data_IF_241341377509
#
_entry.id   IF_241341377509
#
_cell.length_a   1.000
_cell.length_b   1.000
_cell.length_c   1.000
_cell.angle_alpha   90.00
_cell.angle_beta   90.00
_cell.angle_gamma   90.00
#
_symmetry.space_group_name_H-M   'P 1'
#
loop_
_entity.id
_entity.type
_entity.pdbx_description
1 polymer ?
#
# COMPACT_ATOMS: atom_id res chain seq x y z
N UNK A 1 -22.28 -4.92 58.80
CA UNK A 1 -23.21 -5.42 58.06
C UNK A 1 -24.13 -5.73 57.06
N UNK A 2 -23.52 -5.09 55.92
CA UNK A 2 -23.68 -5.22 54.27
C UNK A 2 -23.15 -6.68 54.30
N UNK A 3 -21.98 -7.16 54.94
CA UNK A 3 -20.60 -8.34 54.40
C UNK A 3 -21.43 -9.43 55.17
N UNK A 4 -22.27 -9.04 56.47
CA UNK A 4 -22.80 -10.33 57.13
C UNK A 4 -24.12 -10.83 56.05
N UNK A 5 -25.02 -9.75 56.15
CA UNK A 5 -25.97 -9.98 55.02
C UNK A 5 -25.84 -10.84 53.84
N UNK A 6 -24.82 -10.22 53.19
CA UNK A 6 -24.31 -10.54 52.15
C UNK A 6 -23.73 -12.43 52.36
N UNK A 7 -23.20 -12.52 52.99
CA UNK A 7 -22.86 -14.06 53.65
C UNK A 7 -24.24 -14.74 54.19
N UNK A 8 -25.29 -14.46 54.61
CA UNK A 8 -26.28 -14.85 54.52
C UNK A 8 -27.65 -14.99 53.82
N UNK A 9 -27.47 -14.33 52.71
CA UNK A 9 -28.03 -14.46 51.43
C UNK A 9 -27.15 -15.22 50.40
N UNK A 10 -25.62 -15.70 50.60
CA UNK A 10 -24.46 -16.56 49.68
C UNK A 10 -25.74 -18.08 50.22
N UNK A 11 -25.40 -18.08 51.82
CA UNK A 11 -26.13 -19.61 52.28
C UNK A 11 -26.93 -19.79 51.74
N UNK A 12 -27.74 -18.85 51.53
CA UNK A 12 -29.77 -19.15 51.08
C UNK A 12 -29.88 -20.04 50.02
N UNK A 13 -29.25 -19.94 48.82
CA UNK A 13 -29.01 -20.09 47.92
C UNK A 13 -28.41 -21.94 47.34
N UNK A 14 -28.90 -22.55 46.40
CA UNK A 14 -28.72 -24.12 46.11
C UNK A 14 -26.93 -24.02 45.84
N UNK A 15 -26.31 -25.23 46.80
CA UNK A 15 -24.66 -24.96 46.50
C UNK A 15 -24.29 -24.73 45.16
N UNK A 16 -25.27 -25.27 44.25
CA UNK A 16 -24.62 -25.28 42.52
C UNK A 16 -24.90 -24.06 42.56
N UNK A 17 -25.54 -22.46 42.66
CA UNK A 17 -25.58 -21.25 42.58
C UNK A 17 -24.58 -20.36 42.78
N UNK A 18 -24.15 -21.36 43.93
CA UNK A 18 -22.52 -20.45 44.60
C UNK A 18 -21.35 -20.27 43.92
N UNK A 19 -21.41 -21.62 43.58
CA UNK A 19 -20.17 -22.62 42.58
C UNK A 19 -19.91 -21.64 41.45
N UNK A 20 -21.55 -21.15 40.77
CA UNK A 20 -21.27 -20.96 39.38
C UNK A 20 -21.48 -19.71 39.11
N UNK A 21 -21.22 -18.82 40.22
CA UNK A 21 -21.18 -17.01 40.32
C UNK A 21 -19.76 -16.73 40.42
N UNK A 22 -18.94 -18.30 42.21
CA UNK A 22 -17.71 -17.84 42.27
C UNK A 22 -17.26 -18.21 40.72
N UNK A 23 -17.32 -19.50 40.11
CA UNK A 23 -16.86 -19.70 38.77
C UNK A 23 -16.91 -18.22 37.75
N UNK A 24 -18.28 -17.80 37.55
CA UNK A 24 -18.55 -16.62 36.39
C UNK A 24 -17.49 -15.35 36.45
N UNK A 25 -17.72 -15.09 38.03
CA UNK A 25 -16.93 -13.69 38.75
C UNK A 25 -15.31 -14.07 38.22
N UNK A 26 -14.30 -15.14 38.58
CA UNK A 26 -13.28 -15.40 38.53
C UNK A 26 -12.88 -15.50 36.64
N UNK A 27 -13.67 -16.23 36.00
CA UNK A 27 -13.43 -15.87 34.61
C UNK A 27 -13.84 -15.03 34.27
N UNK A 28 -14.69 -13.99 34.35
CA UNK A 28 -14.51 -12.24 34.11
C UNK A 28 -14.01 -11.19 34.51
N UNK A 29 -13.18 -11.80 35.68
CA UNK A 29 -11.97 -10.69 35.82
C UNK A 29 -10.77 -10.88 35.27
N UNK A 30 -10.57 -12.70 35.55
CA UNK A 30 -9.67 -13.03 34.15
C UNK A 30 -9.60 -12.65 32.89
N UNK A 31 -10.74 -12.65 32.24
CA UNK A 31 -10.86 -11.89 30.84
C UNK A 31 -10.44 -10.50 30.84
N UNK A 32 -11.17 -9.65 31.47
CA UNK A 32 -10.82 -8.60 31.65
C UNK A 32 -9.37 -7.99 32.03
N UNK A 33 -8.84 -8.64 32.51
CA UNK A 33 -7.33 -8.30 32.73
C UNK A 33 -6.82 -9.04 31.69
N UNK A 34 -6.92 -10.09 30.89
CA UNK A 34 -5.95 -11.02 29.68
C UNK A 34 -6.23 -9.15 28.49
N UNK A 35 -7.93 -8.86 28.51
CA UNK A 35 -8.11 -8.00 27.62
C UNK A 35 -7.39 -6.35 27.53
N UNK A 36 -7.52 -6.05 28.80
CA UNK A 36 -6.65 -4.78 29.38
C UNK A 36 -5.22 -4.90 29.17
N UNK A 37 -4.18 -5.90 29.30
CA UNK A 37 -3.19 -6.51 28.80
C UNK A 37 -2.92 -6.22 27.10
N UNK A 38 -4.01 -7.03 26.74
CA UNK A 38 -3.67 -6.75 25.16
C UNK A 38 -4.08 -5.54 24.42
N UNK A 39 -4.78 -5.22 25.19
CA UNK A 39 -5.31 -3.41 24.61
C UNK A 39 -3.81 -2.80 25.10
N UNK A 40 -3.18 -2.67 25.86
CA UNK A 40 -2.30 -1.67 26.14
C UNK A 40 -0.72 -2.21 25.28
N UNK A 41 -0.44 -3.44 25.02
CA UNK A 41 0.01 -4.06 24.25
C UNK A 41 0.04 -3.07 23.01
N UNK A 42 -1.38 -3.37 22.45
CA UNK A 42 -1.85 -3.13 21.20
C UNK A 42 -0.87 -1.60 20.82
N UNK A 43 -1.56 -0.79 21.70
CA UNK A 43 -1.37 0.24 21.90
C UNK A 43 0.02 0.94 21.88
N UNK A 44 0.73 0.26 22.91
CA UNK A 44 2.46 0.55 22.58
C UNK A 44 2.99 0.00 21.28
N UNK A 45 2.61 -1.35 20.79
CA UNK A 45 3.20 -1.42 19.90
C UNK A 45 2.89 -0.75 18.33
N UNK A 46 1.63 -0.47 18.26
CA UNK A 46 0.99 0.63 17.76
C UNK A 46 2.17 1.84 16.98
N UNK A 47 2.36 2.33 18.41
CA UNK A 47 3.34 3.39 18.32
C UNK A 47 4.63 3.17 18.25
N UNK A 48 5.41 2.14 18.20
CA UNK A 48 6.45 1.53 18.02
C UNK A 48 6.51 1.29 16.61
N UNK A 49 5.47 1.09 15.83
CA UNK A 49 5.76 0.65 14.83
C UNK A 49 5.67 1.51 13.54
N UNK A 50 6.59 1.13 12.67
CA UNK A 50 7.17 1.71 11.02
C UNK A 50 6.38 2.15 10.40
N UNK A 51 5.69 1.05 9.83
CA UNK A 51 4.52 -0.20 8.87
C UNK A 51 2.82 0.53 9.26
N UNK A 52 2.67 1.39 8.72
CA UNK A 52 1.34 2.40 8.12
C UNK A 52 -0.05 0.69 8.53
N UNK A 53 0.53 -0.44 7.86
CA UNK A 53 -0.52 -1.28 7.55
C UNK A 53 -0.23 -2.10 8.98
N UNK A 54 0.24 -2.26 9.46
CA UNK A 54 0.45 -3.03 11.16
C UNK A 54 -0.13 -2.28 12.18
N UNK A 55 0.46 -0.54 11.79
CA UNK A 55 -0.50 0.08 12.51
C UNK A 55 -1.75 0.63 12.70
N UNK A 56 -2.28 0.52 11.75
CA UNK A 56 -3.71 0.51 11.33
C UNK A 56 -4.41 -0.67 11.91
N UNK A 57 -3.85 -2.35 11.46
CA UNK A 57 -4.52 -3.56 12.89
C UNK A 57 -4.41 -3.42 13.59
N UNK A 58 -3.25 -3.01 14.38
CA UNK A 58 -3.09 -2.84 16.22
C UNK A 58 -4.09 -2.18 16.63
N UNK A 59 -4.87 -0.85 15.66
CA UNK A 59 -5.52 -0.10 16.39
C UNK A 59 -6.78 -0.22 15.95
N UNK A 60 -7.07 -0.74 15.26
CA UNK A 60 -8.62 -1.42 15.01
C UNK A 60 -8.63 -3.20 16.06
N UNK A 61 -7.54 -3.62 16.18
CA UNK A 61 -7.95 -4.47 17.50
C UNK A 61 -8.00 -3.76 18.54
N UNK A 62 -6.94 -2.96 18.81
CA UNK A 62 -7.48 -2.23 20.39
C UNK A 62 -8.94 -0.83 20.29
N UNK A 63 -9.30 -1.43 19.45
CA UNK A 63 -10.67 -0.81 19.13
C UNK A 63 -11.60 -1.61 19.77
N UNK A 64 -11.36 -3.08 18.91
CA UNK A 64 -12.32 -4.36 19.67
C UNK A 64 -12.13 -4.43 21.16
N UNK A 65 -10.89 -4.19 21.61
CA UNK A 65 -11.19 -4.78 23.12
C UNK A 65 -11.48 -3.42 23.93
N UNK A 66 -11.69 -2.33 23.55
CA UNK A 66 -12.98 -1.40 24.35
C UNK A 66 -14.10 -2.10 24.21
N UNK A 67 -14.66 -2.68 23.26
CA UNK A 67 -15.80 -2.93 23.18
C UNK A 67 -16.16 -4.42 24.23
N UNK A 68 -14.49 -5.24 23.98
CA UNK A 68 -14.80 -6.27 25.24
C UNK A 68 -14.92 -5.62 26.22
N UNK A 69 -14.08 -4.63 26.84
CA UNK A 69 -14.14 -3.90 28.21
C UNK A 69 -15.33 -3.73 28.48
N UNK A 70 -16.18 -3.16 27.90
CA UNK A 70 -17.44 -2.81 28.02
C UNK A 70 -18.48 -3.80 28.35
N UNK A 71 -18.58 -4.69 27.71
CA UNK A 71 -18.83 -6.42 28.06
C UNK A 71 -18.53 -6.39 29.10
N UNK A 72 -17.56 -6.60 29.29
CA UNK A 72 -16.93 -7.27 30.76
C UNK A 72 -17.28 -6.78 32.12
N UNK A 73 -17.31 -5.23 31.58
CA UNK A 73 -18.37 -4.23 32.72
C UNK A 73 -19.71 -4.49 33.04
N UNK A 74 -20.15 -4.41 31.79
CA UNK A 74 -21.60 -4.83 32.08
C UNK A 74 -21.56 -6.27 32.94
N UNK A 75 -21.09 -7.25 32.31
CA UNK A 75 -21.37 -8.06 33.00
C UNK A 75 -21.01 -8.35 34.78
N UNK A 76 -19.88 -7.32 34.61
CA UNK A 76 -19.38 -7.74 36.53
C UNK A 76 -20.50 -6.56 37.03
N UNK A 77 -21.00 -5.80 36.33
CA UNK A 77 -22.39 -4.89 37.25
C UNK A 77 -23.52 -6.08 37.46
N UNK A 78 -23.68 -6.71 36.46
CA UNK A 78 -25.01 -7.72 36.22
C UNK A 78 -24.75 -8.58 37.56
N UNK A 79 -23.42 -9.14 37.60
CA UNK A 79 -23.42 -10.68 38.52
C UNK A 79 -23.13 -9.87 40.13
N UNK A 80 -22.78 -8.47 40.32
CA UNK A 80 -22.50 -8.04 41.84
C UNK A 80 -24.05 -7.11 42.08
N UNK A 81 -24.66 -6.77 41.04
CA UNK A 81 -26.01 -6.68 41.54
C UNK A 81 -27.15 -7.93 42.46
N UNK A 82 -26.82 -9.16 41.24
CA UNK A 82 -27.30 -10.08 41.66
C UNK A 82 -27.04 -10.48 43.39
N UNK A 83 -25.89 -10.05 43.50
CA UNK A 83 -25.15 -11.13 45.06
C UNK A 83 -25.67 -9.81 45.89
N UNK A 84 -25.78 -8.72 45.69
CA UNK A 84 -26.24 -7.41 46.63
C UNK A 84 -28.27 -7.38 46.52
N UNK A 85 -28.56 -8.70 46.03
CA UNK A 85 -30.17 -8.47 45.70
C UNK A 85 -30.68 -7.07 45.34
N UNK A 86 -30.27 -6.56 44.30
CA UNK A 86 -30.23 -5.37 43.60
C UNK A 86 -30.45 -5.69 42.17
N UNK A 87 -30.84 -7.54 41.56
CA UNK A 87 -31.28 -7.75 40.67
C UNK A 87 -32.34 -8.05 40.30
N UNK A 88 -32.73 -7.40 39.43
CA UNK A 88 -34.33 -7.61 39.16
C UNK A 88 -34.12 -9.44 38.65
N UNK A 89 -34.93 -10.28 39.28
CA UNK A 89 -35.36 -11.70 38.98
C UNK A 89 -35.67 -12.27 37.74
N UNK A 90 -35.70 -10.85 36.54
CA UNK A 90 -35.80 -11.03 34.95
C UNK A 90 -34.81 -12.25 34.73
N UNK A 91 -35.26 -13.26 34.07
CA UNK A 91 -35.04 -14.44 33.33
C UNK A 91 -35.51 -13.69 32.00
N UNK A 92 -34.86 -12.56 31.53
CA UNK A 92 -34.54 -12.45 30.19
C UNK A 92 -34.41 -13.12 29.48
N UNK A 93 -35.48 -14.15 28.94
CA UNK A 93 -35.45 -14.42 27.23
C UNK A 93 -35.98 -13.32 26.34
N UNK A 94 -34.57 -13.21 25.66
CA UNK A 94 -34.65 -12.10 25.22
C UNK A 94 -35.40 -12.69 23.65
N UNK A 95 -36.94 -11.97 23.98
CA UNK A 95 -37.52 -12.60 22.83
C UNK A 95 -37.72 -11.73 21.21
N UNK A 96 -36.96 -10.68 21.66
CA UNK A 96 -36.37 -9.60 20.66
C UNK A 96 -34.98 -8.46 20.47
N UNK A 97 -34.42 -8.50 19.70
CA UNK A 97 -33.57 -7.67 19.07
C UNK A 97 -33.28 -6.34 19.26
N UNK A 98 -34.40 -5.53 19.94
CA UNK A 98 -34.49 -4.44 19.87
C UNK A 98 -34.26 -4.00 20.87
N UNK A 99 -34.25 -4.61 22.25
CA UNK A 99 -34.58 -4.27 23.64
C UNK A 99 -33.02 -3.19 23.77
N UNK A 100 -33.34 -2.05 24.50
CA UNK A 100 -31.64 -1.92 24.57
C UNK A 100 -30.69 -2.69 25.10
N UNK A 101 -31.30 -3.16 26.47
CA UNK A 101 -30.00 -3.76 27.31
C UNK A 101 -29.35 -5.39 26.68
N UNK A 102 -30.65 -6.13 25.74
CA UNK A 102 -30.32 -6.98 25.20
C UNK A 102 -29.55 -6.60 23.69
N UNK A 103 -29.64 -5.51 23.37
CA UNK A 103 -28.82 -5.55 21.55
C UNK A 103 -27.02 -4.81 22.35
N UNK A 104 -26.73 -4.75 23.64
CA UNK A 104 -25.45 -4.38 24.15
C UNK A 104 -25.43 -5.86 24.21
N UNK A 105 -25.83 -6.58 25.03
CA UNK A 105 -25.18 -8.03 25.33
C UNK A 105 -24.48 -9.04 24.48
N UNK A 106 -25.25 -8.79 23.56
CA UNK A 106 -25.15 -9.25 22.17
C UNK A 106 -24.14 -9.02 21.10
N UNK A 107 -24.23 -7.73 20.71
CA UNK A 107 -23.56 -6.90 19.92
C UNK A 107 -22.17 -6.66 20.10
N UNK A 108 -21.83 -5.98 21.31
CA UNK A 108 -20.95 -5.56 21.89
C UNK A 108 -19.49 -6.59 21.72
N UNK A 109 -19.94 -8.03 22.40
CA UNK A 109 -18.92 -8.90 22.27
C UNK A 109 -18.61 -9.59 20.63
N UNK A 110 -19.84 -9.21 19.67
CA UNK A 110 -19.95 -9.90 18.68
C UNK A 110 -18.56 -8.40 17.79
N UNK A 111 -19.26 -7.35 17.70
CA UNK A 111 -18.16 -6.29 17.46
C UNK A 111 -16.86 -6.38 17.78
N UNK A 112 -16.86 -6.91 19.12
CA UNK A 112 -15.23 -6.84 19.87
C UNK A 112 -14.51 -7.93 18.83
N UNK A 113 -14.91 -9.02 18.77
CA UNK A 113 -14.56 -10.42 18.09
C UNK A 113 -14.32 -9.81 16.38
N UNK A 114 -15.17 -9.47 15.80
CA UNK A 114 -15.37 -8.73 15.06
C UNK A 114 -13.79 -7.97 14.07
N UNK A 115 -13.71 -6.87 15.28
CA UNK A 115 -12.39 -5.92 15.34
C UNK A 115 -11.41 -6.65 15.54
N UNK A 116 -11.61 -7.38 16.68
CA UNK A 116 -9.86 -8.23 16.97
C UNK A 116 -9.29 -9.03 15.34
N UNK A 117 -10.60 -9.87 15.32
CA UNK A 117 -10.26 -10.74 14.42
C UNK A 117 -9.72 -9.94 12.99
N UNK A 118 -10.57 -9.26 12.34
CA UNK A 118 -9.92 -8.12 11.26
C UNK A 118 -8.72 -7.33 11.66
N UNK A 119 -8.53 -6.47 12.81
CA UNK A 119 -6.85 -6.18 12.86
C UNK A 119 -5.62 -6.66 13.48
N UNK A 120 -6.43 -8.21 13.61
CA UNK A 120 -5.07 -9.14 13.69
C UNK A 120 -4.83 -10.10 12.07
N UNK A 121 -5.84 -9.80 11.65
CA UNK A 121 -5.67 -10.70 9.84
C UNK A 121 -4.91 -9.29 9.10
N UNK A 122 -5.77 -8.16 9.56
CA UNK A 122 -5.54 -6.61 8.44
C UNK A 122 -3.85 -6.76 8.08
N UNK A 123 -2.74 -7.17 8.40
CA UNK A 123 -1.19 -7.56 7.85
C UNK A 123 -0.99 -7.98 7.22
N UNK A 124 -1.68 -9.59 7.57
CA UNK A 124 -1.65 -10.88 6.99
C UNK A 124 -2.48 -10.77 5.47
N UNK A 125 -3.38 -9.79 5.48
CA UNK A 125 -4.30 -9.78 4.30
C UNK A 125 -3.12 -8.46 2.97
N UNK A 126 -3.10 -7.59 3.60
CA UNK A 126 -3.08 -6.06 3.09
C UNK A 126 -1.68 -6.39 2.73
N UNK A 127 -0.12 -7.27 3.42
CA UNK A 127 1.09 -7.36 2.93
C UNK A 127 1.01 -8.12 1.81
N UNK A 128 0.74 -9.33 1.59
CA UNK A 128 0.57 -9.57 -0.11
C UNK A 128 -0.04 -9.00 -1.16
N UNK A 129 -0.83 -8.07 -1.07
CA UNK A 129 -1.81 -7.22 -1.99
C UNK A 129 -1.05 -6.44 -2.36
N UNK A 130 -0.35 -5.18 -1.49
CA UNK A 130 0.86 -4.99 -1.86
C UNK A 130 1.86 -5.00 -2.01
N UNK A 131 2.30 -6.28 -1.84
CA UNK A 131 3.51 -6.64 -2.80
C UNK A 131 2.93 -7.47 -4.45
N UNK A 132 2.18 -8.05 -4.41
CA UNK A 132 1.43 -8.25 -5.43
C UNK A 132 1.12 -7.23 -6.23
N UNK A 133 0.67 -5.90 -5.93
CA UNK A 133 0.61 -4.58 -6.60
C UNK A 133 2.12 -4.34 -7.41
N UNK A 134 2.94 -4.16 -5.85
CA UNK A 134 4.27 -3.88 -6.72
C UNK A 134 5.08 -4.64 -7.46
N UNK A 135 4.93 -6.09 -7.33
CA UNK A 135 5.78 -6.81 -8.26
C UNK A 135 4.85 -6.31 -9.50
N UNK A 136 3.78 -6.58 -10.10
CA UNK A 136 2.75 -6.28 -11.11
C UNK A 136 3.26 -4.79 -11.05
N UNK A 137 2.95 -3.59 -10.90
CA UNK A 137 3.88 -2.28 -11.43
C UNK A 137 5.31 -2.58 -11.94
N UNK A 138 5.61 -3.45 -11.26
CA UNK A 138 7.66 -3.37 -11.86
C UNK A 138 7.60 -4.38 -12.88
N UNK A 139 6.97 -5.53 -13.20
CA UNK A 139 7.02 -6.01 -14.21
C UNK A 139 6.10 -5.35 -15.12
N UNK A 140 4.72 -4.81 -15.31
CA UNK A 140 4.54 -3.79 -16.20
C UNK A 140 5.39 -2.59 -16.82
N UNK A 141 6.06 -1.86 -15.59
CA UNK A 141 7.03 -0.91 -16.27
C UNK A 141 8.09 -1.62 -16.96
N UNK A 142 8.32 -2.66 -16.38
CA UNK A 142 9.49 -3.41 -17.27
C UNK A 142 9.32 -3.51 -18.85
N UNK A 143 8.26 -4.14 -19.13
CA UNK A 143 7.72 -4.11 -20.55
C UNK A 143 7.37 -3.31 -21.20
N UNK A 144 6.42 -2.09 -20.77
CA UNK A 144 6.50 -0.71 -21.07
C UNK A 144 7.59 0.11 -21.47
N UNK A 145 8.71 -0.46 -20.75
CA UNK A 145 10.12 0.48 -21.06
C UNK A 145 10.56 -0.52 -22.10
N UNK A 146 10.59 -1.63 -22.54
CA UNK A 146 10.98 -2.66 -23.39
C UNK A 146 11.13 -2.23 -24.78
N UNK A 147 10.00 -1.28 -25.53
CA UNK A 147 10.60 -0.63 -27.16
C UNK A 147 11.26 0.26 -27.31
N UNK A 148 11.51 1.53 -26.11
CA UNK A 148 12.40 2.40 -25.89
C UNK A 148 13.66 1.82 -25.88
N UNK A 149 14.07 0.60 -24.90
CA UNK A 149 15.23 0.08 -24.20
C UNK A 149 15.31 -0.54 -25.51
N UNK A 150 14.99 -1.49 -26.00
CA UNK A 150 15.16 -2.27 -27.52
C UNK A 150 15.98 -1.64 -28.33
N UNK A 151 15.06 -0.44 -28.76
CA UNK A 151 15.97 0.66 -30.07
C UNK A 151 16.76 1.19 -29.89
N UNK A 152 17.34 1.51 -28.30
CA UNK A 152 18.64 1.68 -27.76
C UNK A 152 19.86 1.15 -27.96
N UNK A 153 19.51 0.02 -27.54
CA UNK A 153 20.32 -1.25 -27.13
C UNK A 153 20.96 -1.78 -28.43
N UNK A 154 20.23 -1.68 -29.62
CA UNK A 154 20.30 -1.87 -30.84
C UNK A 154 21.29 -1.40 -31.42
N UNK A 155 21.32 0.33 -31.27
CA UNK A 155 22.11 1.05 -31.54
C UNK A 155 23.28 1.23 -30.71
N UNK A 156 23.09 1.32 -29.70
CA UNK A 156 24.40 1.60 -28.63
C UNK A 156 24.47 0.28 -27.86
N UNK A 157 25.48 -0.93 -28.24
CA UNK A 157 25.30 -2.28 -27.55
C UNK A 157 25.96 -1.92 -25.96
N UNK A 158 27.13 -1.04 -26.11
CA UNK A 158 28.12 -0.47 -25.03
C UNK A 158 27.11 0.18 -23.69
N UNK A 159 25.83 0.58 -23.77
CA UNK A 159 25.15 0.76 -23.05
C UNK A 159 24.51 -0.49 -21.73
N UNK A 160 24.37 -1.37 -22.23
CA UNK A 160 23.96 -2.70 -22.18
C UNK A 160 24.82 -3.11 -20.82
N UNK A 161 24.31 -3.00 -19.88
CA UNK A 161 25.22 -3.70 -18.44
C UNK A 161 25.66 -4.59 -18.99
N UNK A 162 26.98 -5.29 -18.52
CA UNK A 162 27.26 -7.06 -18.33
C UNK A 162 26.70 -7.52 -18.08
N UNK A 163 26.27 -8.82 -18.47
CA UNK A 163 26.09 -10.03 -17.68
C UNK A 163 26.78 -10.84 -16.11
N UNK A 164 27.88 -10.16 -16.17
CA UNK A 164 29.08 -10.86 -15.63
C UNK A 164 28.91 -10.89 -14.06
N UNK A 165 28.14 -10.09 -13.43
CA UNK A 165 27.64 -9.95 -12.17
C UNK A 165 26.34 -10.78 -11.78
N UNK A 166 25.88 -12.04 -12.93
CA UNK A 166 24.22 -12.80 -12.44
C UNK A 166 25.31 -14.00 -11.70
N UNK A 167 25.69 -13.69 -10.64
CA UNK A 167 26.41 -14.27 -9.70
C UNK A 167 25.66 -15.20 -9.29
N UNK A 168 25.55 -16.42 -9.44
CA UNK A 168 24.52 -17.57 -9.05
C UNK A 168 24.06 -17.67 -7.53
N UNK A 169 22.43 -17.14 -7.71
CA UNK A 169 21.86 -17.38 -6.48
C UNK A 169 20.90 -15.73 -6.46
N UNK A 170 21.09 -14.67 -7.07
CA UNK A 170 19.80 -13.95 -7.03
C UNK A 170 18.97 -14.12 -8.26
N UNK A 171 18.17 -14.92 -7.92
CA UNK A 171 16.52 -14.76 -8.72
C UNK A 171 16.48 -13.23 -8.57
N UNK A 172 16.70 -12.52 -9.68
CA UNK A 172 16.99 -11.01 -9.52
C UNK A 172 15.51 -10.43 -9.29
N UNK A 173 15.79 -9.78 -8.02
CA UNK A 173 14.36 -8.93 -8.10
C UNK A 173 13.81 -8.01 -8.82
N UNK A 174 12.41 -8.05 -9.15
CA UNK A 174 11.78 -7.38 -10.23
C UNK A 174 11.99 -5.83 -10.46
N UNK A 175 12.41 -5.37 -8.99
CA UNK A 175 12.83 -4.09 -9.01
C UNK A 175 14.44 -3.69 -9.33
N UNK A 176 15.20 -4.85 -8.93
CA UNK A 176 16.35 -4.34 -9.61
C UNK A 176 16.51 -4.59 -11.14
N UNK A 177 16.07 -5.29 -11.94
CA UNK A 177 15.98 -5.39 -13.71
C UNK A 177 15.42 -3.66 -13.69
N UNK A 178 14.24 -3.38 -13.10
CA UNK A 178 13.53 -2.12 -13.42
C UNK A 178 14.50 -0.87 -13.29
N UNK A 179 15.23 -0.73 -12.53
CA UNK A 179 16.15 -0.02 -12.25
C UNK A 179 17.18 0.29 -12.84
N UNK A 180 17.78 -1.11 -13.40
CA UNK A 180 18.70 -1.17 -14.53
C UNK A 180 18.54 -1.12 -15.52
N UNK A 181 17.33 -1.41 -16.25
CA UNK A 181 16.66 -0.90 -17.25
C UNK A 181 16.25 0.76 -17.42
N UNK A 182 16.19 1.38 -16.10
CA UNK A 182 16.15 2.46 -15.75
C UNK A 182 17.56 3.39 -16.27
N UNK A 183 18.35 3.02 -15.99
CA UNK A 183 19.89 3.05 -16.11
C UNK A 183 20.39 3.43 -17.31
N UNK A 184 20.35 2.19 -17.94
CA UNK A 184 20.38 1.59 -19.29
C UNK A 184 20.13 2.83 -20.56
N UNK A 185 18.64 2.93 -20.29
CA UNK A 185 17.61 4.33 -21.43
C UNK A 185 18.41 5.21 -20.42
N UNK A 186 18.48 6.07 -19.54
CA UNK A 186 19.29 6.80 -19.24
C UNK A 186 20.25 7.41 -19.85
N UNK A 187 21.52 6.26 -19.65
CA UNK A 187 22.33 6.50 -20.72
C UNK A 187 22.77 6.45 -21.94
N UNK A 188 21.61 5.48 -22.46
CA UNK A 188 21.45 5.62 -23.78
C UNK A 188 20.84 7.14 -24.34
N UNK A 189 20.18 7.48 -23.71
CA UNK A 189 19.66 9.19 -23.65
C UNK A 189 20.81 10.24 -23.74
N UNK A 190 21.43 9.54 -22.67
CA UNK A 190 22.88 11.13 -22.70
C UNK A 190 23.34 10.58 -23.84
N UNK A 191 23.99 9.58 -24.33
CA UNK A 191 25.00 9.08 -25.39
C UNK A 191 24.24 9.62 -26.70
N UNK A 192 23.35 9.87 -26.97
CA UNK A 192 22.63 10.49 -27.89
C UNK A 192 22.98 11.87 -28.02
N UNK A 193 23.16 12.38 -26.70
CA UNK A 193 23.05 14.03 -27.38
C UNK A 193 23.96 14.41 -28.28
N UNK A 194 24.52 14.00 -28.98
CA UNK A 194 25.50 15.17 -30.07
C UNK A 194 24.14 15.20 -31.56
N UNK A 195 23.83 14.40 -31.19
CA UNK A 195 22.35 13.88 -32.16
C UNK A 195 21.13 14.44 -32.04
N UNK A 196 20.86 15.61 -30.99
CA UNK A 196 19.79 15.71 -30.34
C UNK A 196 19.09 17.13 -30.91
N UNK A 197 18.46 17.03 -32.18
CA UNK A 197 17.69 17.86 -32.69
C UNK A 197 17.35 19.02 -32.21
N UNK A 198 17.96 20.39 -31.99
CA UNK A 198 17.06 21.81 -31.41
C UNK A 198 15.97 21.53 -32.15
N UNK A 199 15.71 21.78 -33.69
CA UNK A 199 14.77 22.37 -34.41
C UNK A 199 13.81 21.32 -34.65
N UNK A 200 14.00 19.80 -33.99
CA UNK A 200 13.12 18.68 -33.71
C UNK A 200 12.10 19.10 -32.50
N UNK A 201 13.14 19.22 -31.30
CA UNK A 201 12.44 19.90 -30.17
C UNK A 201 11.57 20.74 -30.24
N UNK A 202 11.55 21.88 -31.08
CA UNK A 202 11.15 23.03 -30.88
C UNK A 202 9.68 22.96 -32.06
N UNK A 203 9.80 21.74 -33.04
CA UNK A 203 9.05 21.28 -33.75
C UNK A 203 7.61 20.32 -33.12
N UNK A 204 8.15 19.85 -32.60
CA UNK A 204 7.32 19.01 -31.06
C UNK A 204 6.69 19.40 -30.48
N UNK A 205 7.44 20.57 -29.82
CA UNK A 205 6.71 21.11 -28.62
C UNK A 205 5.64 22.32 -29.27
N UNK A 206 5.46 22.83 -30.50
CA UNK A 206 4.58 23.63 -31.49
C UNK A 206 3.51 22.67 -31.35
N UNK A 207 3.76 21.24 -32.10
CA UNK A 207 2.49 20.20 -31.95
C UNK A 207 2.42 19.51 -30.70
N UNK A 208 2.58 19.92 -29.48
CA UNK A 208 1.99 19.25 -28.24
C UNK A 208 2.35 20.17 -27.70
N UNK A 209 1.09 21.07 -27.15
CA UNK A 209 1.25 22.08 -26.20
C UNK A 209 1.44 21.78 -24.96
N UNK A 210 2.62 22.26 -24.42
CA UNK A 210 3.46 21.68 -23.33
C UNK A 210 3.30 21.88 -21.95
N UNK A 211 2.35 22.16 -21.66
CA UNK A 211 1.72 22.48 -20.59
C UNK A 211 1.28 21.25 -19.74
N UNK A 212 1.28 20.10 -19.83
CA UNK A 212 1.27 19.31 -19.07
C UNK A 212 2.45 17.76 -19.11
N UNK A 213 3.11 17.24 -18.26
CA UNK A 213 4.36 16.38 -18.17
C UNK A 213 4.00 15.44 -19.31
N UNK A 214 2.72 14.34 -19.65
CA UNK A 214 2.59 14.16 -21.01
C UNK A 214 3.07 14.58 -22.26
N UNK A 215 2.61 15.95 -22.27
CA UNK A 215 3.13 16.47 -23.73
C UNK A 215 4.77 16.65 -23.78
N UNK A 216 5.24 17.49 -22.50
CA UNK A 216 7.12 17.16 -22.27
C UNK A 216 7.07 16.10 -22.56
N UNK A 217 6.55 14.69 -22.54
CA UNK A 217 7.33 13.77 -22.78
C UNK A 217 6.91 12.82 -24.34
N UNK A 218 5.89 13.53 -24.70
CA UNK A 218 5.99 13.52 -26.40
C UNK A 218 7.13 14.32 -26.53
N UNK A 219 7.29 15.56 -26.79
CA UNK A 219 8.29 15.84 -27.10
C UNK A 219 9.29 15.63 -26.90
N UNK A 220 10.14 14.86 -25.65
CA UNK A 220 11.25 13.81 -25.68
C UNK A 220 11.01 12.84 -26.13
N UNK A 221 10.05 12.00 -26.50
CA UNK A 221 10.12 11.10 -27.44
C UNK A 221 10.45 11.25 -28.59
N UNK A 222 9.99 12.27 -29.35
CA UNK A 222 10.02 12.59 -30.66
C UNK A 222 11.91 13.26 -30.94
N UNK A 223 12.38 14.18 -29.50
CA UNK A 223 13.50 14.23 -29.85
C UNK A 223 14.29 12.78 -29.86
N UNK A 224 14.41 11.94 -28.93
CA UNK A 224 14.94 10.81 -28.39
C UNK A 224 14.69 9.92 -29.97
N UNK A 225 13.57 9.80 -30.44
CA UNK A 225 13.51 8.68 -31.76
C UNK A 225 13.47 9.40 -33.32
N UNK A 226 14.15 10.73 -33.28
CA UNK A 226 14.90 11.54 -34.40
C UNK A 226 16.45 11.21 -33.80
N UNK A 227 17.39 12.04 -32.94
CA UNK A 227 18.18 11.58 -32.35
C UNK A 227 18.85 9.82 -32.68
N UNK A 228 18.49 9.13 -32.49
CA UNK A 228 18.28 7.79 -32.98
C UNK A 228 18.52 7.25 -34.51
N UNK A 229 17.34 7.98 -34.93
CA UNK A 229 17.82 8.25 -36.50
C UNK A 229 18.94 8.47 -36.94
N UNK A 230 19.26 9.92 -36.60
CA UNK A 230 20.69 10.27 -36.77
C UNK A 230 21.78 9.85 -36.39
N UNK A 231 21.56 8.99 -34.91
CA UNK A 231 22.84 8.21 -34.88
C UNK A 231 22.78 7.55 -36.18
N UNK A 232 21.94 6.54 -36.59
CA UNK A 232 22.07 5.46 -37.15
C UNK A 232 22.74 6.07 -38.61
N UNK A 233 22.59 7.15 -38.89
CA UNK A 233 22.79 7.82 -40.21
C UNK A 233 24.38 8.56 -39.85
N UNK A 234 24.93 8.20 -38.87
CA UNK A 234 26.41 9.24 -38.37
C UNK A 234 25.74 11.13 -38.38
N UNK A 235 24.92 11.66 -38.15
CA UNK A 235 24.99 12.82 -38.80
C UNK A 235 24.28 13.75 -37.20
N UNK A 236 25.77 14.60 -37.25
CA UNK A 236 25.33 15.34 -35.90
C UNK A 236 24.37 16.23 -36.28
N UNK A 237 24.24 16.48 -34.89
CA UNK A 237 23.09 17.81 -34.87
C UNK A 237 23.52 19.06 -35.40
N UNK A 238 23.36 20.02 -35.66
CA UNK A 238 23.84 21.56 -36.00
C UNK A 238 23.57 22.29 -34.84
N UNK A 239 22.65 21.94 -34.11
CA UNK A 239 22.04 22.73 -32.61
C UNK A 239 21.32 21.90 -32.13
N UNK A 240 22.67 21.37 -30.98
CA UNK A 240 22.00 20.51 -30.01
C UNK A 240 21.12 20.67 -28.79
N UNK A 241 20.18 20.57 -28.72
CA UNK A 241 19.10 20.07 -27.68
C UNK A 241 19.37 20.02 -27.06
N UNK A 242 19.51 20.70 -25.46
CA UNK A 242 19.59 20.61 -23.75
C UNK A 242 18.77 19.96 -23.46
N UNK A 243 19.00 18.95 -22.48
CA UNK A 243 18.45 18.04 -21.92
C UNK A 243 16.68 18.48 -21.41
N UNK A 244 15.61 17.67 -21.20
CA UNK A 244 14.27 18.35 -20.94
C UNK A 244 14.87 19.06 -19.30
N UNK A 245 13.71 19.58 -19.20
CA UNK A 245 13.80 20.36 -18.17
C UNK A 245 13.11 19.31 -17.24
N UNK A 246 12.37 18.77 -17.46
CA UNK A 246 11.51 18.01 -16.80
C UNK A 246 12.37 17.06 -15.88
N UNK A 247 13.42 15.84 -17.37
CA UNK A 247 14.35 14.50 -16.72
C UNK A 247 15.21 15.57 -15.90
N UNK A 248 15.75 16.96 -15.88
CA UNK A 248 16.87 17.37 -15.26
C UNK A 248 16.64 18.00 -13.34
N UNK A 249 15.18 18.09 -13.38
CA UNK A 249 14.39 18.20 -12.47
C UNK A 249 14.10 17.35 -11.39
N UNK A 250 14.65 15.69 -11.80
CA UNK A 250 14.50 14.51 -11.01
C UNK A 250 15.40 14.28 -10.44
N UNK A 251 15.47 13.79 -8.94
CA UNK A 251 16.32 13.75 -8.13
C UNK A 251 16.02 11.66 -7.29
N UNK A 252 15.46 11.37 -7.62
CA UNK A 252 15.02 10.31 -7.32
C UNK A 252 14.85 8.86 -8.60
N UNK A 253 15.30 8.17 -8.71
CA UNK A 253 15.10 6.99 -9.38
C UNK A 253 13.72 6.24 -9.60
N UNK A 254 12.70 6.64 -8.91
CA UNK A 254 11.30 6.38 -8.90
C UNK A 254 10.79 7.59 -9.93
N UNK A 255 10.82 8.51 -9.39
CA UNK A 255 10.51 9.65 -10.89
C UNK A 255 10.62 9.65 -11.91
N UNK A 256 12.04 9.30 -11.71
CA UNK A 256 12.72 9.00 -13.22
C UNK A 256 11.92 7.59 -14.01
N UNK A 257 11.65 6.73 -12.83
CA UNK A 257 11.24 5.61 -13.66
C UNK A 257 9.69 6.10 -14.16
N UNK A 258 8.94 6.55 -13.83
CA UNK A 258 7.74 7.27 -14.26
C UNK A 258 7.73 8.51 -14.92
N UNK A 259 9.01 9.23 -15.52
CA UNK A 259 9.03 9.85 -16.11
C UNK A 259 9.68 9.10 -17.71
N UNK A 260 10.37 8.01 -17.61
CA UNK A 260 10.35 7.03 -18.40
C UNK A 260 9.23 6.52 -19.01
N UNK A 261 8.62 5.73 -18.07
CA UNK A 261 7.37 5.37 -18.53
C UNK A 261 6.32 6.07 -19.57
N UNK A 262 6.43 7.87 -18.98
CA UNK A 262 5.53 8.69 -19.88
C UNK A 262 6.13 8.82 -21.75
N UNK A 263 7.14 8.69 -21.69
CA UNK A 263 8.06 9.28 -22.70
C UNK A 263 8.40 7.60 -23.56
N UNK A 264 8.18 6.72 -22.97
CA UNK A 264 8.38 5.24 -23.35
C UNK A 264 7.11 5.10 -24.27
N UNK A 265 5.96 5.01 -23.74
CA UNK A 265 4.21 5.08 -23.81
C UNK A 265 4.02 6.40 -25.07
N UNK A 266 4.57 7.41 -25.26
CA UNK A 266 4.84 8.73 -26.31
C UNK A 266 5.78 7.92 -27.52
N UNK A 267 6.59 7.35 -26.94
CA UNK A 267 7.73 6.84 -28.01
C UNK A 267 7.06 5.48 -28.66
N UNK A 268 6.06 5.19 -28.18
CA UNK A 268 5.27 3.62 -28.54
C UNK A 268 4.41 4.16 -29.90
N UNK A 269 3.76 4.95 -29.29
CA UNK A 269 2.45 6.30 -30.04
C UNK A 269 3.24 7.27 -30.86
N UNK A 270 4.09 7.67 -31.38
CA UNK A 270 4.65 8.54 -32.17
C UNK A 270 5.18 7.85 -33.38
N UNK A 271 4.43 7.66 -34.15
CA UNK A 271 4.53 7.14 -35.64
C UNK A 271 6.01 7.60 -36.18
N UNK A 272 6.30 6.41 -36.82
CA UNK A 272 7.84 6.52 -37.72
C UNK A 272 7.68 8.08 -38.04
N UNK A 273 8.89 9.08 -37.44
CA UNK A 273 9.05 10.15 -38.47
C UNK A 273 9.29 9.65 -39.69
N UNK A 274 8.46 10.13 -40.09
CA UNK A 274 9.20 10.26 -41.69
C UNK A 274 9.94 11.19 -42.35
N UNK A 275 10.56 10.94 -43.11
CA UNK A 275 12.10 11.04 -44.16
C UNK A 275 12.37 12.73 -44.24
N UNK A 276 10.71 13.74 -43.82
CA UNK A 276 10.91 14.64 -43.70
C UNK A 276 10.74 15.36 -42.33
N UNK A 277 11.39 15.01 -41.22
CA UNK A 277 11.82 15.23 -39.45
C UNK A 277 10.67 15.89 -39.64
N UNK A 278 9.46 15.31 -39.78
CA UNK A 278 8.14 15.62 -38.92
C UNK A 278 7.37 14.10 -38.01
N UNK A 279 7.11 14.56 -36.64
CA UNK A 279 6.64 13.90 -36.46
C UNK A 279 4.91 13.52 -36.77
N UNK A 280 4.52 12.16 -37.51
CA UNK A 280 3.57 11.89 -37.69
C UNK A 280 2.59 11.25 -36.29
N UNK A 281 1.46 12.10 -36.16
CA UNK A 281 0.44 11.58 -35.34
C UNK A 281 -0.12 10.05 -35.79
N UNK A 282 -0.30 8.73 -34.96
CA UNK A 282 -1.26 7.89 -35.79
C UNK A 282 -2.72 7.93 -35.62
N UNK A 283 -3.09 8.27 -36.33
CA UNK A 283 -4.69 8.89 -36.67
C UNK A 283 -5.93 8.29 -35.28
N UNK A 284 -6.49 9.10 -35.40
CA UNK A 284 -7.74 9.54 -34.46
C UNK A 284 -8.81 8.17 -34.47
#
# INVERSE_FOLDING_TARGET
MTALFAYEQLTARSPVEQVYALYLLSYISFLGFSVVDFLMQAVRQSKATRRDSIRVGLRVAAAGCVFALVYVVYKLTRIVGLGLGLGDETHEQCSSLVTSTCAFSVTSPAIAVLLICLGLTWPAVLYPISQARRRRWETRSFESLRPLWQDLAAEMPQIVLSSAEDVEGSSADSDFRLQRRVIEISDGILALRPYRSRRVRESAASNFHTTTEQSAAAVEAAVVRAALADSKAGRYADEVAPPSVDAAAREDLRADTQWLLLVADAYAHVGRVGDDGRPRTIGT
#
